data_IF_496031079405
#
_entry.id   IF_496031079405
#
_cell.length_a   1.000
_cell.length_b   1.000
_cell.length_c   1.000
_cell.angle_alpha   90.00
_cell.angle_beta   90.00
_cell.angle_gamma   90.00
#
_symmetry.space_group_name_H-M   'P 1'
#
loop_
_entity.id
_entity.type
_entity.pdbx_description
1 polymer ?
#
# COMPACT_ATOMS: atom_id res chain seq x y z
N UNK A 1 -10.02 23.82 -5.12
CA UNK A 1 -10.67 23.30 -3.75
C UNK A 1 -11.30 22.07 -3.95
N UNK A 2 -11.92 21.40 -4.48
CA UNK A 2 -12.33 20.52 -5.21
C UNK A 2 -11.40 18.90 -5.05
N UNK A 3 -10.52 19.18 -6.14
CA UNK A 3 -9.42 18.57 -6.37
C UNK A 3 -8.55 18.00 -5.27
N UNK A 4 -8.50 19.36 -3.91
CA UNK A 4 -7.75 18.73 -2.45
C UNK A 4 -8.54 17.71 -1.97
N UNK A 5 -9.83 18.07 -1.98
CA UNK A 5 -10.78 17.24 -1.31
C UNK A 5 -11.22 15.91 -1.20
N UNK A 6 -10.61 15.54 -2.52
CA UNK A 6 -10.83 14.32 -4.01
C UNK A 6 -9.61 13.67 -3.98
N UNK A 7 -8.53 14.59 -3.52
CA UNK A 7 -7.34 14.07 -3.78
C UNK A 7 -7.44 13.36 -1.78
N UNK A 8 -7.57 14.26 -0.81
CA UNK A 8 -7.38 13.53 0.80
C UNK A 8 -8.20 12.34 1.31
N UNK A 9 -9.59 12.62 0.50
CA UNK A 9 -10.62 11.38 0.07
C UNK A 9 -9.94 9.73 -0.56
N UNK A 10 -9.13 9.94 -1.22
CA UNK A 10 -8.84 9.00 -2.04
C UNK A 10 -7.61 8.44 -1.37
N UNK A 11 -6.75 9.45 -0.62
CA UNK A 11 -5.80 8.71 0.43
C UNK A 11 -6.48 7.91 1.52
N UNK A 12 -7.47 8.67 1.89
CA UNK A 12 -8.04 7.80 3.19
C UNK A 12 -8.27 6.96 2.74
N UNK A 13 -9.22 6.65 1.40
CA UNK A 13 -9.81 5.25 1.01
C UNK A 13 -8.74 4.33 0.45
N UNK A 14 -8.06 4.59 -0.07
CA UNK A 14 -6.41 3.85 -0.44
C UNK A 14 -6.44 3.35 1.12
N UNK A 15 -5.56 3.73 2.02
CA UNK A 15 -4.93 3.69 3.08
C UNK A 15 -5.78 2.49 3.94
N UNK A 16 -6.74 2.89 3.90
CA UNK A 16 -8.09 2.19 4.93
C UNK A 16 -8.37 0.86 4.16
N UNK A 17 -8.40 0.91 3.23
CA UNK A 17 -8.59 -0.26 2.31
C UNK A 17 -7.65 -1.03 2.20
N UNK A 18 -6.43 -0.77 2.22
CA UNK A 18 -5.16 -1.82 2.51
C UNK A 18 -5.14 -2.27 3.99
N UNK A 19 -5.14 -1.65 4.94
CA UNK A 19 -5.22 -1.93 6.22
C UNK A 19 -6.44 -2.87 6.59
N UNK A 20 -7.76 -2.58 5.79
CA UNK A 20 -8.98 -3.58 6.06
C UNK A 20 -8.41 -4.86 5.46
N UNK A 21 -8.14 -4.60 3.86
CA UNK A 21 -7.33 -6.08 3.12
C UNK A 21 -6.55 -6.54 4.17
N UNK A 22 -5.27 -5.64 5.27
CA UNK A 22 -4.02 -6.65 5.71
C UNK A 22 -5.30 -7.80 6.91
N UNK A 23 -5.85 -6.45 7.91
CA UNK A 23 -6.69 -7.27 8.51
C UNK A 23 -7.42 -8.45 8.47
N UNK A 24 -8.60 -8.58 7.22
CA UNK A 24 -8.87 -9.61 6.62
C UNK A 24 -8.42 -10.97 5.58
N UNK A 25 -7.10 -10.74 5.65
CA UNK A 25 -5.94 -11.61 4.88
C UNK A 25 -5.70 -12.71 6.34
N UNK A 26 -5.12 -11.39 6.79
CA UNK A 26 -4.61 -11.64 8.28
C UNK A 26 -5.25 -12.68 9.19
N UNK A 27 -6.36 -12.25 9.24
CA UNK A 27 -7.60 -13.23 10.11
C UNK A 27 -7.50 -14.30 9.38
N UNK A 28 -8.04 -14.76 8.10
CA UNK A 28 -7.97 -15.87 7.45
C UNK A 28 -6.72 -16.80 7.55
N UNK A 29 -5.44 -16.44 7.85
CA UNK A 29 -4.42 -17.11 7.79
C UNK A 29 -4.34 -17.43 9.42
N UNK A 30 -4.56 -16.62 10.13
CA UNK A 30 -4.74 -17.57 11.72
C UNK A 30 -5.75 -18.18 11.89
N UNK A 31 -6.69 -18.35 11.46
CA UNK A 31 -7.80 -19.59 10.89
C UNK A 31 -7.14 -20.51 10.81
N UNK A 32 -6.25 -20.78 9.70
CA UNK A 32 -5.49 -21.56 9.02
C UNK A 32 -4.69 -22.16 9.82
N UNK A 33 -3.86 -21.62 11.12
CA UNK A 33 -3.15 -21.97 12.10
C UNK A 33 -1.28 -21.21 11.36
N UNK A 34 -1.68 -20.46 10.62
CA UNK A 34 -0.17 -20.02 9.62
C UNK A 34 0.15 -19.06 10.38
N UNK A 35 1.57 -19.12 10.93
CA UNK A 35 2.41 -18.80 12.15
C UNK A 35 2.24 -17.40 12.14
N UNK A 36 2.47 -16.30 13.14
CA UNK A 36 2.18 -15.25 13.18
C UNK A 36 3.67 -14.62 12.34
N UNK A 37 4.83 -15.14 12.26
CA UNK A 37 5.87 -14.96 11.26
C UNK A 37 5.74 -14.62 9.69
N UNK A 38 5.11 -15.86 9.42
CA UNK A 38 4.80 -15.70 8.02
C UNK A 38 4.18 -14.81 7.53
N UNK A 39 2.51 -14.60 8.25
CA UNK A 39 1.71 -13.57 8.13
C UNK A 39 2.51 -12.61 8.16
N UNK A 40 3.16 -12.14 8.73
CA UNK A 40 3.98 -10.46 8.97
C UNK A 40 4.87 -10.24 7.53
N UNK A 41 5.58 -11.44 7.52
CA UNK A 41 6.57 -11.68 6.49
C UNK A 41 6.05 -11.83 4.73
N UNK A 42 4.46 -12.25 5.07
CA UNK A 42 4.24 -12.25 3.56
C UNK A 42 2.87 -11.09 3.69
N UNK A 43 1.79 -11.14 4.47
CA UNK A 43 0.53 -10.36 4.48
C UNK A 43 0.89 -9.25 4.61
N UNK A 44 1.48 -8.64 5.53
CA UNK A 44 1.71 -7.41 6.13
C UNK A 44 2.58 -6.53 5.69
N UNK A 45 4.04 -7.78 5.15
CA UNK A 45 4.87 -6.70 4.39
C UNK A 45 4.56 -6.35 2.67
N UNK A 46 3.49 -7.33 1.93
CA UNK A 46 2.77 -6.78 1.20
C UNK A 46 1.93 -5.73 1.38
N UNK A 47 0.78 -5.87 2.03
CA UNK A 47 -0.43 -4.96 2.58
C UNK A 47 0.54 -3.70 2.84
N UNK A 48 1.28 -3.11 3.50
CA UNK A 48 2.24 -2.06 3.67
C UNK A 48 2.72 -1.24 2.19
N UNK A 49 2.52 -2.43 1.10
CA UNK A 49 3.13 -1.61 -0.18
C UNK A 49 2.04 -1.74 -0.57
N UNK A 50 0.56 -1.74 -0.88
CA UNK A 50 -0.33 -2.39 -1.33
C UNK A 50 -1.13 -0.55 -2.19
N UNK A 51 -0.98 0.64 -1.29
CA UNK A 51 -1.25 1.55 -1.68
C UNK A 51 -0.25 2.27 -2.83
N UNK A 52 1.00 2.33 -2.60
CA UNK A 52 1.61 2.30 -3.68
C UNK A 52 1.91 1.64 -5.32
N UNK A 53 1.51 0.64 -4.73
CA UNK A 53 1.44 -0.33 -6.29
C UNK A 53 0.11 0.41 -6.96
N UNK A 54 -0.52 0.10 -6.27
CA UNK A 54 -2.23 1.15 -6.70
C UNK A 54 -1.41 2.58 -7.52
N UNK A 55 -0.85 3.10 -6.84
CA UNK A 55 -1.09 4.72 -7.30
C UNK A 55 -0.06 4.19 -8.65
N UNK A 56 1.28 3.58 -8.42
CA UNK A 56 2.31 2.96 -9.51
C UNK A 56 1.65 2.54 -10.94
N UNK A 57 0.36 1.58 -10.91
CA UNK A 57 -0.20 0.91 -11.87
C UNK A 57 -0.83 2.17 -12.09
N UNK A 58 -1.47 2.94 -11.55
CA UNK A 58 -2.88 3.95 -11.92
C UNK A 58 -1.72 5.22 -12.92
N UNK A 59 -0.23 5.88 -12.43
CA UNK A 59 0.49 6.64 -12.86
C UNK A 59 1.40 6.18 -14.25
N UNK A 60 1.68 4.48 -14.11
CA UNK A 60 2.06 3.91 -15.69
C UNK A 60 0.99 3.49 -16.56
N UNK A 61 -0.30 3.63 -16.21
CA UNK A 61 -1.39 3.91 -17.44
C UNK A 61 -1.65 5.05 -17.78
N UNK A 62 -1.34 6.37 -17.39
CA UNK A 62 -1.73 7.43 -17.12
C UNK A 62 -0.45 8.22 -17.93
N UNK A 63 0.34 7.39 -17.95
CA UNK A 63 1.76 7.72 -19.01
C UNK A 63 2.96 9.00 -18.21
N UNK A 64 2.69 8.78 -16.51
CA UNK A 64 3.27 9.31 -15.66
C UNK A 64 4.24 8.95 -15.36
N UNK A 65 5.32 8.04 -15.77
CA UNK A 65 6.33 7.59 -15.91
C UNK A 65 7.65 8.16 -14.77
N UNK A 66 7.17 9.78 -14.84
CA UNK A 66 8.31 10.40 -13.69
C UNK A 66 7.53 10.03 -11.97
N UNK A 67 6.21 9.92 -12.27
CA UNK A 67 5.49 9.95 -11.16
C UNK A 67 5.73 8.41 -10.53
N UNK A 68 5.77 7.26 -11.67
CA UNK A 68 5.95 6.29 -10.88
C UNK A 68 7.10 5.61 -10.40
N UNK A 69 8.18 6.05 -11.13
CA UNK A 69 9.49 6.13 -10.22
C UNK A 69 9.56 7.12 -9.18
N UNK A 70 9.41 8.23 -9.11
CA UNK A 70 9.16 8.90 -8.17
C UNK A 70 8.84 8.50 -6.80
N UNK A 71 7.43 7.68 -6.86
CA UNK A 71 6.65 7.06 -6.31
C UNK A 71 7.40 5.36 -5.12
N UNK A 72 8.03 5.03 -6.37
CA UNK A 72 8.69 3.48 -6.09
C UNK A 72 10.25 4.13 -5.12
N UNK A 73 10.82 4.81 -5.69
CA UNK A 73 12.37 5.46 -5.16
C UNK A 73 11.78 6.10 -4.12
N UNK A 74 10.96 6.85 -3.66
CA UNK A 74 10.71 7.39 -2.74
C UNK A 74 10.41 6.66 -1.38
N UNK A 75 9.25 5.96 -1.89
CA UNK A 75 8.80 5.05 -0.68
C UNK A 75 9.58 4.45 0.11
N UNK A 76 10.53 3.63 -1.15
CA UNK A 76 11.87 2.40 -1.09
C UNK A 76 13.13 3.45 -0.19
N UNK A 77 13.42 5.06 -0.26
CA UNK A 77 13.90 5.92 0.33
C UNK A 77 13.29 5.76 1.66
N UNK A 78 12.21 5.92 1.99
CA UNK A 78 11.37 6.53 3.10
C UNK A 78 11.59 5.18 4.09
N UNK A 79 11.44 3.84 3.68
CA UNK A 79 11.06 2.74 4.21
C UNK A 79 12.63 2.92 5.08
N UNK A 80 14.03 2.74 4.29
CA UNK A 80 15.60 2.59 4.54
C UNK A 80 15.89 3.64 5.55
N UNK A 81 15.41 5.19 5.98
CA UNK A 81 15.95 6.16 6.57
C UNK A 81 14.97 6.31 7.63
N UNK A 82 13.69 6.10 7.86
CA UNK A 82 13.19 6.16 8.77
C UNK A 82 12.34 5.19 9.48
N UNK A 83 11.93 4.14 8.64
CA UNK A 83 11.41 3.02 9.64
C UNK A 83 12.49 1.85 9.84
#
# INVERSE_FOLDING_TARGET
>A
MLNYIILLAGFVLLIGGADYLVKGASSIAKKLNVSDLIIGLTIVSIGTSAPELAVNILASFDGSAGMAIGNVVGSNLFNFLVI
#
